data_IF_903759502813
#
_entry.id   IF_903759502813
#
_cell.length_a   1.000
_cell.length_b   1.000
_cell.length_c   1.000
_cell.angle_alpha   90.00
_cell.angle_beta   90.00
_cell.angle_gamma   90.00
#
_symmetry.space_group_name_H-M   'P 1'
#
loop_
_entity.id
_entity.type
_entity.pdbx_description
1 polymer ?
#
# COMPACT_ATOMS: atom_id res chain seq x y z
N UNK A 1 17.76 16.78 -10.05
CA UNK A 1 17.21 17.49 -9.26
C UNK A 1 15.95 17.92 -9.24
N UNK A 2 15.29 17.78 -10.44
CA UNK A 2 13.78 17.57 -10.18
C UNK A 2 13.26 16.48 -9.52
N UNK A 3 13.71 15.02 -10.21
CA UNK A 3 13.34 14.18 -9.82
C UNK A 3 13.59 13.75 -7.82
N UNK A 4 14.64 14.34 -7.24
CA UNK A 4 15.18 14.04 -6.37
C UNK A 4 13.90 15.05 -5.49
N UNK A 5 14.03 15.89 -5.72
CA UNK A 5 12.55 16.53 -5.02
C UNK A 5 11.08 16.51 -4.69
N UNK A 6 10.78 15.50 -6.16
CA UNK A 6 9.67 14.64 -6.62
C UNK A 6 9.42 13.41 -5.20
N UNK A 7 10.41 12.70 -5.46
CA UNK A 7 10.87 11.77 -4.61
C UNK A 7 10.61 12.10 -2.79
N UNK A 8 11.35 13.37 -2.26
CA UNK A 8 11.28 13.82 -1.37
C UNK A 8 9.60 13.74 -1.12
N UNK A 9 9.05 14.79 -1.89
CA UNK A 9 7.67 14.94 -1.77
C UNK A 9 6.73 14.24 -1.41
N UNK A 10 6.73 12.78 -2.68
CA UNK A 10 6.06 11.43 -2.45
C UNK A 10 5.96 10.88 -1.39
N UNK A 11 7.85 11.04 -1.20
CA UNK A 11 7.42 9.72 0.52
C UNK A 11 7.02 10.57 1.97
N UNK A 12 6.85 12.17 1.75
CA UNK A 12 7.08 12.98 2.67
C UNK A 12 5.11 13.16 2.69
N UNK A 13 4.27 13.01 1.67
CA UNK A 13 3.17 12.24 1.19
C UNK A 13 2.29 11.42 1.90
N UNK A 14 3.22 10.21 1.52
CA UNK A 14 3.13 9.26 2.07
C UNK A 14 3.26 8.90 3.77
N UNK A 15 4.46 9.38 4.20
CA UNK A 15 4.50 9.61 5.82
C UNK A 15 3.47 10.30 6.61
N UNK A 16 3.35 11.64 5.80
CA UNK A 16 1.63 12.20 5.89
C UNK A 16 0.20 11.21 6.20
N UNK A 17 0.36 10.97 5.39
CA UNK A 17 -0.47 9.54 4.52
C UNK A 17 -1.26 8.67 6.32
N UNK A 18 0.13 7.88 6.40
CA UNK A 18 0.14 6.98 6.91
C UNK A 18 -0.06 7.39 8.53
N UNK A 19 0.56 8.95 8.48
CA UNK A 19 0.23 9.91 10.14
C UNK A 19 -1.47 9.80 10.42
N UNK A 20 -2.04 10.56 9.64
CA UNK A 20 -3.19 11.05 9.58
C UNK A 20 -4.17 9.80 9.79
N UNK A 21 -4.24 8.61 9.05
CA UNK A 21 -4.95 7.51 9.30
C UNK A 21 -4.57 6.68 10.54
N UNK A 22 -3.82 7.13 11.25
CA UNK A 22 -3.49 6.47 12.90
C UNK A 22 -2.61 4.72 11.98
N UNK A 23 -1.90 4.78 10.68
CA UNK A 23 -1.62 3.90 10.18
C UNK A 23 -1.59 2.45 10.59
N UNK A 24 -0.51 2.69 12.08
CA UNK A 24 -0.49 1.48 12.77
C UNK A 24 -1.32 0.38 13.63
N UNK A 25 -2.12 1.41 14.40
CA UNK A 25 -3.20 0.89 14.70
C UNK A 25 -4.53 0.86 13.95
N UNK A 26 -4.98 1.45 12.36
CA UNK A 26 -5.85 0.67 11.37
C UNK A 26 -5.26 -0.83 11.43
N UNK A 27 -3.68 -0.78 10.44
CA UNK A 27 -3.63 -1.84 10.48
C UNK A 27 -3.70 -2.89 11.21
N UNK A 28 -2.98 -2.38 12.60
CA UNK A 28 -3.30 -3.76 13.50
C UNK A 28 -4.58 -4.08 13.71
N UNK A 29 -5.60 -3.11 13.94
CA UNK A 29 -7.13 -3.62 14.27
C UNK A 29 -7.66 -4.16 12.15
N UNK A 30 -7.15 -4.12 11.77
CA UNK A 30 -7.70 -4.53 9.93
C UNK A 30 -7.16 -5.83 10.10
N UNK A 31 -5.64 -6.48 10.90
CA UNK A 31 -5.30 -7.67 10.14
C UNK A 31 -5.60 -8.03 11.21
N UNK A 32 -5.69 -7.87 12.55
CA UNK A 32 -5.81 -8.27 14.10
C UNK A 32 -7.58 -8.83 13.89
N UNK A 33 -8.60 -8.12 14.05
CA UNK A 33 -9.55 -7.49 14.38
C UNK A 33 -10.16 -7.93 12.91
N UNK A 34 -10.05 -7.82 11.87
CA UNK A 34 -10.83 -7.86 10.67
C UNK A 34 -11.59 -6.80 10.56
N UNK A 35 -11.47 -5.60 11.22
CA UNK A 35 -12.62 -4.25 11.49
C UNK A 35 -11.66 -3.38 10.42
N UNK A 36 -13.18 -2.53 9.50
CA UNK A 36 -12.28 -1.70 8.75
C UNK A 36 -12.33 -0.08 9.61
N UNK A 37 -11.00 0.33 9.83
CA UNK A 37 -11.05 1.40 10.32
C UNK A 37 -11.68 2.57 10.51
N UNK A 38 -11.96 3.36 11.29
CA UNK A 38 -13.27 3.98 11.60
C UNK A 38 -14.90 3.79 11.00
N UNK A 39 -14.74 2.41 10.69
CA UNK A 39 -16.16 1.80 10.93
C UNK A 39 -16.31 0.36 11.86
N UNK A 40 -17.55 0.08 12.37
CA UNK A 40 -18.05 -1.07 13.06
C UNK A 40 -17.87 -2.51 12.19
N UNK A 41 -17.58 -2.33 11.00
CA UNK A 41 -17.90 -3.40 9.79
C UNK A 41 -16.56 -4.80 10.29
N UNK A 42 -16.92 -5.40 10.40
CA UNK A 42 -15.96 -7.19 10.02
C UNK A 42 -16.28 -7.23 8.71
N UNK A 43 -14.69 -7.20 8.72
CA UNK A 43 -14.83 -8.38 7.02
C UNK A 43 -14.65 -9.83 7.20
N UNK A 44 -15.16 -10.83 6.42
CA UNK A 44 -14.79 -12.03 6.71
C UNK A 44 -13.11 -12.49 6.29
N UNK A 45 -12.50 -13.35 6.67
CA UNK A 45 -11.21 -13.72 6.88
C UNK A 45 -11.03 -13.88 4.87
N UNK A 46 -11.87 -14.40 4.63
CA UNK A 46 -11.95 -14.62 2.85
C UNK A 46 -11.77 -13.32 2.25
N UNK A 47 -12.45 -12.29 2.61
CA UNK A 47 -12.42 -11.14 1.64
C UNK A 47 -11.27 -10.32 2.17
N UNK A 48 -10.86 -10.42 3.55
CA UNK A 48 -9.76 -9.86 3.59
C UNK A 48 -8.46 -10.39 2.45
N UNK A 49 -8.27 -12.16 2.68
CA UNK A 49 -7.14 -12.73 1.75
C UNK A 49 -7.82 -12.64 0.48
N UNK A 50 -8.41 -12.02 -0.37
CA UNK A 50 -9.05 -11.76 -1.23
C UNK A 50 -8.03 -10.08 -1.61
N UNK A 51 -8.37 -9.32 -1.04
CA UNK A 51 -7.95 -8.23 -0.79
C UNK A 51 -6.42 -7.81 -0.45
N UNK A 52 -6.13 -8.70 0.19
CA UNK A 52 -4.16 -9.38 0.40
C UNK A 52 -3.60 -9.57 -1.28
N UNK A 53 -4.23 -10.80 -2.01
CA UNK A 53 -4.09 -11.60 -2.63
C UNK A 53 -3.34 -10.48 -3.95
N UNK A 54 -4.76 -9.30 -4.35
CA UNK A 54 -5.32 -8.21 -5.07
C UNK A 54 -4.24 -7.57 -5.08
N UNK A 55 -3.42 -6.70 -3.67
CA UNK A 55 -2.59 -5.70 -3.23
C UNK A 55 -1.22 -6.25 -3.82
N UNK A 56 -1.06 -7.38 -3.17
CA UNK A 56 0.31 -8.16 -3.12
C UNK A 56 0.25 -8.57 -4.94
N UNK A 57 -0.59 -8.68 -5.57
CA UNK A 57 -0.30 -8.93 -6.97
C UNK A 57 -0.61 -7.70 -7.83
N UNK A 58 -0.80 -6.87 -7.58
CA UNK A 58 -0.71 -5.56 -8.17
C UNK A 58 0.91 -5.02 -7.80
N UNK A 59 1.33 -4.98 -6.39
CA UNK A 59 3.03 -4.36 -6.41
C UNK A 59 3.65 -5.68 -6.93
N UNK A 60 3.60 -6.53 -7.25
CA UNK A 60 4.63 -7.76 -8.03
C UNK A 60 4.65 -7.60 -9.51
N UNK A 61 3.39 -7.14 -9.60
CA UNK A 61 3.12 -6.65 -11.70
C UNK A 61 3.84 -5.13 -11.76
N UNK A 62 3.58 -4.26 -10.96
CA UNK A 62 4.12 -3.16 -10.71
C UNK A 62 6.05 -3.29 -11.15
N UNK A 63 6.29 -4.44 -10.14
CA UNK A 63 7.95 -4.46 -9.56
C UNK A 63 8.18 -5.36 -11.24
N UNK A 64 7.24 -6.15 -11.51
CA UNK A 64 7.64 -7.02 -12.88
C UNK A 64 7.95 -5.70 -14.22
N UNK A 65 7.05 -5.00 -13.65
CA UNK A 65 6.98 -4.03 -14.91
C UNK A 65 8.23 -2.88 -14.93
N UNK A 66 8.43 -2.60 -13.87
CA UNK A 66 9.62 -1.53 -13.74
C UNK A 66 11.01 -2.33 -13.81
N UNK A 67 11.39 -3.44 -13.93
CA UNK A 67 12.38 -4.23 -14.55
C UNK A 67 12.34 -4.14 -15.52
N UNK A 68 11.32 -4.85 -16.39
CA UNK A 68 11.06 -5.05 -17.72
C UNK A 68 11.18 -3.75 -18.63
N UNK A 69 10.83 -2.39 -17.74
CA UNK A 69 11.44 -1.01 -18.39
C UNK A 69 13.26 -0.81 -18.58
N UNK A 70 14.03 -1.39 -17.68
CA UNK A 70 15.03 -1.39 -17.66
C UNK A 70 15.72 -2.15 -18.40
N UNK A 71 15.80 -3.16 -19.20
CA UNK A 71 15.73 -4.04 -19.74
C UNK A 71 15.81 -3.82 -21.69
N UNK A 72 15.14 -2.38 -21.88
CA UNK A 72 14.84 -2.06 -23.09
C UNK A 72 15.70 -0.96 -23.86
N UNK A 73 16.61 -0.40 -22.75
CA UNK A 73 17.35 0.86 -22.63
C UNK A 73 19.09 0.26 -22.35
N UNK A 74 18.97 -1.27 -22.62
CA UNK A 74 20.39 -1.67 -22.62
C UNK A 74 20.94 -2.44 -24.32
#
# INVERSE_FOLDING_TARGET
MKKTLTLVFTLAACMLILDTFNAGHALAAFILAGVIPGTNITISATAMMMLYAVIAGFILARLASATRAQNHVA
#
